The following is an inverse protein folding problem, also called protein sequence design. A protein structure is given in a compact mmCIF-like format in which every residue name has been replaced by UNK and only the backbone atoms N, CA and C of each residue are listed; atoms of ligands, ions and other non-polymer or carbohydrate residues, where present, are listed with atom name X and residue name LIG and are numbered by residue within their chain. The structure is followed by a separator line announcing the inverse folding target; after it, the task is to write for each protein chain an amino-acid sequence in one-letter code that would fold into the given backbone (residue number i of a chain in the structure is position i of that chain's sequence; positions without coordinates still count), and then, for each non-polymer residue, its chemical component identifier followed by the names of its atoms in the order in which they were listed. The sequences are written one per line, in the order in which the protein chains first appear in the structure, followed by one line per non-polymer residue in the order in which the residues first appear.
data_IF_463269190852
#
_entry.id   IF_463269190852
#
_cell.length_a   1.000
_cell.length_b   1.000
_cell.length_c   1.000
_cell.angle_alpha   90.00
_cell.angle_beta   90.00
_cell.angle_gamma   90.00
#
_symmetry.space_group_name_H-M   'P 1'
#
loop_
_entity.id
_entity.type
_entity.pdbx_description
1 polymer ?
#
# COMPACT_ATOMS: atom_id res chain seq x y z
N UNK A 1 -26.66 19.52 3.18
CA UNK A 1 -25.26 19.77 3.19
C UNK A 1 -24.64 18.18 2.72
N UNK A 2 -24.54 18.69 1.23
CA UNK A 2 -23.81 17.59 -0.02
C UNK A 2 -22.76 16.86 0.90
N UNK A 3 -23.23 15.36 1.20
CA UNK A 3 -21.85 14.95 1.53
C UNK A 3 -20.49 14.69 0.83
N UNK A 4 -20.53 14.77 -0.62
CA UNK A 4 -19.39 15.32 -1.87
C UNK A 4 -18.68 16.38 -1.25
N UNK A 5 -19.18 17.29 -0.79
CA UNK A 5 -18.38 19.09 -0.36
C UNK A 5 -17.37 18.67 0.53
N UNK A 6 -17.62 17.32 1.65
CA UNK A 6 -16.71 17.25 2.76
C UNK A 6 -16.02 15.80 2.24
N UNK A 7 -16.13 15.16 1.46
CA UNK A 7 -15.25 14.40 0.92
C UNK A 7 -14.00 15.09 -0.38
N UNK A 8 -14.22 16.31 -0.63
CA UNK A 8 -13.27 16.69 -1.49
C UNK A 8 -12.26 17.50 -0.70
N UNK A 9 -12.59 18.08 0.28
CA UNK A 9 -12.02 19.05 1.60
C UNK A 9 -10.71 18.65 1.70
N UNK A 10 -10.71 17.45 2.04
CA UNK A 10 -9.20 16.43 3.05
C UNK A 10 -7.99 16.32 2.16
N UNK A 11 -8.87 16.04 0.21
CA UNK A 11 -8.00 15.80 -0.39
C UNK A 11 -6.69 17.25 -0.89
N UNK A 12 -7.48 18.50 -0.70
CA UNK A 12 -6.93 19.68 -0.70
C UNK A 12 -5.26 19.68 -0.31
N UNK A 13 -5.20 18.47 0.58
CA UNK A 13 -3.76 18.62 1.40
C UNK A 13 -3.10 18.37 0.82
N UNK A 14 -2.84 17.64 -0.33
CA UNK A 14 -1.82 16.71 -1.06
C UNK A 14 -2.20 17.46 -2.23
N UNK A 15 -2.26 18.64 -2.70
CA UNK A 15 -2.44 19.25 -3.90
C UNK A 15 -1.17 19.93 -3.69
N UNK A 16 -0.26 20.08 -4.79
CA UNK A 16 1.11 21.46 -4.40
C UNK A 16 0.90 22.01 -5.90
N UNK A 17 0.98 23.60 -5.41
CA UNK A 17 1.38 23.93 -6.45
C UNK A 17 3.05 24.46 -6.99
N UNK A 18 3.13 24.37 -7.81
CA UNK A 18 4.39 24.42 -8.21
C UNK A 18 5.12 25.46 -9.40
N UNK A 19 3.74 25.97 -9.85
CA UNK A 19 4.59 26.83 -10.55
C UNK A 19 5.12 28.29 -9.52
N UNK A 20 4.61 29.11 -8.26
CA UNK A 20 5.26 30.15 -7.49
C UNK A 20 6.55 29.46 -7.10
N UNK A 21 7.17 28.05 -7.09
CA UNK A 21 8.35 27.65 -6.62
C UNK A 21 9.17 27.80 -7.45
N UNK A 22 10.72 28.03 -6.67
CA UNK A 22 11.99 28.99 -7.54
C UNK A 22 12.66 26.72 -7.84
N UNK A 23 13.40 27.00 -8.87
CA UNK A 23 14.09 26.12 -9.10
C UNK A 23 14.99 25.51 -8.00
N UNK A 24 14.84 23.96 -7.96
CA UNK A 24 15.61 23.57 -6.31
C UNK A 24 14.98 22.44 -5.79
N UNK A 25 15.52 22.01 -4.45
CA UNK A 25 14.70 21.09 -3.49
C UNK A 25 13.87 21.97 -3.05
N UNK A 26 12.94 21.47 -2.46
CA UNK A 26 11.50 21.84 -1.83
C UNK A 26 10.88 20.74 -1.15
N UNK A 27 10.73 20.94 0.35
CA UNK A 27 10.29 19.61 1.55
C UNK A 27 9.15 20.14 1.93
N UNK A 28 8.33 18.86 1.71
CA UNK A 28 6.68 18.71 2.14
C UNK A 28 6.56 17.42 3.28
N UNK A 29 5.57 17.40 4.39
CA UNK A 29 5.70 16.91 5.38
C UNK A 29 3.59 16.04 5.19
N UNK A 30 3.21 14.73 4.86
CA UNK A 30 2.18 14.92 4.76
C UNK A 30 1.10 14.03 5.88
N UNK A 31 0.42 14.05 6.58
CA UNK A 31 -0.01 12.95 7.66
C UNK A 31 -1.11 11.99 6.90
N UNK A 32 -1.31 10.66 6.33
CA UNK A 32 -2.27 10.22 6.01
C UNK A 32 -2.51 9.32 6.61
N UNK A 33 -3.90 9.18 6.96
CA UNK A 33 -4.79 9.17 7.24
C UNK A 33 -5.86 7.22 7.34
N UNK A 34 -6.75 7.10 7.78
CA UNK A 34 -7.93 6.04 7.45
C UNK A 34 -8.40 6.78 6.26
N UNK A 35 -8.81 8.08 5.95
CA UNK A 35 -9.29 8.63 5.00
C UNK A 35 -9.19 8.74 3.48
N UNK A 36 -8.18 8.63 3.29
CA UNK A 36 -7.38 8.52 2.23
C UNK A 36 -7.30 6.93 1.56
N UNK A 37 -7.10 6.22 2.39
CA UNK A 37 -6.99 4.82 1.94
C UNK A 37 -8.40 4.71 1.71
N UNK A 38 -9.56 4.89 2.39
CA UNK A 38 -11.12 4.59 2.30
C UNK A 38 -11.57 5.34 1.04
N UNK A 39 -11.07 6.57 0.75
CA UNK A 39 -11.56 7.69 -0.50
C UNK A 39 -10.86 6.70 -2.00
N UNK A 40 -10.04 5.73 -2.02
CA UNK A 40 -9.99 4.50 -3.08
C UNK A 40 -10.04 3.71 -2.85
N UNK A 41 -11.06 3.23 -1.88
CA UNK A 41 -11.72 2.09 -1.59
C UNK A 41 -10.90 0.50 -1.21
N UNK A 42 -9.58 1.11 -0.49
CA UNK A 42 -9.19 0.37 0.43
C UNK A 42 -9.63 -0.09 2.02
N UNK A 43 -10.13 -0.76 2.09
CA UNK A 43 -10.93 -0.92 3.62
C UNK A 43 -10.54 -2.13 4.37
N UNK A 44 -9.33 -2.80 3.58
CA UNK A 44 -9.11 -4.25 4.67
C UNK A 44 -8.11 -3.57 5.52
N UNK A 45 -8.60 -2.82 6.71
CA UNK A 45 -7.59 -2.39 7.83
C UNK A 45 -8.41 -1.46 8.73
N UNK A 46 -8.11 -2.35 9.98
CA UNK A 46 -8.73 -1.23 10.89
C UNK A 46 -8.78 -0.13 11.51
N UNK A 47 -6.98 0.90 11.40
CA UNK A 47 -6.96 2.20 11.26
C UNK A 47 -5.73 2.47 10.83
N UNK A 48 -5.09 3.59 10.49
CA UNK A 48 -3.34 4.16 9.72
C UNK A 48 -3.83 5.12 10.13
N UNK A 49 -2.09 5.34 10.32
CA UNK A 49 -1.52 6.62 11.06
C UNK A 49 -0.39 6.59 10.35
N UNK A 50 0.20 7.10 9.13
CA UNK A 50 1.64 6.97 8.36
C UNK A 50 1.78 8.62 8.26
N UNK A 51 3.20 9.16 8.39
CA UNK A 51 3.97 10.55 7.98
C UNK A 51 4.73 9.90 7.06
N UNK A 52 4.35 10.83 5.92
CA UNK A 52 5.31 10.90 4.54
C UNK A 52 5.77 12.16 4.56
N UNK A 53 7.27 12.09 4.16
CA UNK A 53 7.89 13.11 3.96
C UNK A 53 8.05 13.01 2.27
N UNK A 54 8.05 13.99 1.82
CA UNK A 54 8.51 14.36 0.27
C UNK A 54 9.04 15.43 -0.39
N UNK A 55 10.45 14.69 -1.11
CA UNK A 55 11.26 15.83 -1.65
C UNK A 55 10.70 16.07 -3.01
N UNK A 56 10.80 17.62 -3.26
CA UNK A 56 10.30 17.66 -4.45
C UNK A 56 11.44 18.50 -5.43
N UNK A 57 12.37 17.77 -6.07
CA UNK A 57 13.11 18.90 -6.87
C UNK A 57 12.63 19.25 -8.46
N UNK A 58 12.33 20.87 -8.34
CA UNK A 58 11.49 21.50 -9.38
C UNK A 58 13.46 21.99 -10.18
N UNK A 59 12.56 21.36 -11.86
CA UNK A 59 13.86 22.15 -12.46
C UNK A 59 12.96 22.33 -13.83
N UNK A 60 13.80 23.13 -14.79
CA UNK A 60 12.78 24.34 -15.86
C UNK A 60 12.08 23.46 -16.72
N UNK A 61 11.95 21.56 -17.21
CA UNK A 61 11.17 20.86 -18.08
C UNK A 61 10.52 19.77 -17.36
N UNK A 62 10.87 19.46 -15.57
CA UNK A 62 10.40 18.67 -15.09
C UNK A 62 10.34 18.67 -13.59
N UNK A 63 9.87 17.67 -12.95
CA UNK A 63 9.55 17.79 -11.14
C UNK A 63 10.02 16.36 -11.08
N UNK A 64 11.12 16.38 -10.09
CA UNK A 64 11.50 14.98 -9.34
C UNK A 64 10.67 15.00 -8.33
N UNK A 65 9.96 13.95 -7.82
CA UNK A 65 9.41 13.78 -6.46
C UNK A 65 9.75 12.68 -5.72
N UNK A 66 10.49 12.59 -4.59
CA UNK A 66 10.92 11.12 -3.90
C UNK A 66 9.88 10.88 -2.67
N UNK A 67 9.49 9.98 -2.05
CA UNK A 67 8.39 10.14 -1.25
C UNK A 67 8.97 9.19 0.20
N UNK A 68 8.94 9.23 1.70
CA UNK A 68 9.26 8.36 2.12
C UNK A 68 7.85 8.44 3.12
N UNK A 69 7.65 6.80 3.23
CA UNK A 69 6.65 6.99 4.20
C UNK A 69 6.88 6.27 5.10
N UNK A 70 6.51 6.77 6.78
CA UNK A 70 6.92 5.55 7.99
C UNK A 70 5.93 6.15 8.76
N UNK A 71 4.93 4.54 9.13
CA UNK A 71 3.90 4.45 9.81
C UNK A 71 3.55 3.31 10.32
N UNK A 72 2.72 3.29 11.23
CA UNK A 72 1.36 2.04 11.53
C UNK A 72 0.27 2.00 10.95
N UNK A 73 0.20 0.70 10.08
CA UNK A 73 -1.17 -0.13 10.12
C UNK A 73 -2.12 -0.57 10.53
N UNK A 74 -2.91 -0.69 11.52
CA UNK A 74 -3.74 -2.11 12.28
C UNK A 74 -4.49 -2.74 11.21
N UNK A 75 -3.99 -3.55 10.47
CA UNK A 75 -4.12 -4.97 10.20
C UNK A 75 -4.62 -6.62 10.55
N UNK A 76 -5.79 -7.69 9.75
CA UNK A 76 -6.22 -8.12 10.67
C UNK A 76 -4.99 -9.33 9.94
N UNK A 77 -4.67 -10.48 10.87
CA UNK A 77 -3.96 -11.54 10.38
C UNK A 77 -4.62 -12.58 9.49
N UNK A 78 -4.06 -13.05 8.52
CA UNK A 78 -4.36 -13.54 7.58
C UNK A 78 -5.39 -14.92 8.12
N UNK A 79 -4.05 -16.08 8.76
CA UNK A 79 -4.55 -16.60 9.47
C UNK A 79 -5.35 -17.08 10.85
N UNK A 80 -5.13 -16.06 11.61
CA UNK A 80 -6.17 -15.73 12.65
C UNK A 80 -6.80 -14.82 13.05
N UNK A 81 -7.69 -13.91 12.11
CA UNK A 81 -8.03 -12.74 11.63
C UNK A 81 -7.81 -11.61 13.09
N UNK A 82 -6.92 -12.10 13.77
CA UNK A 82 -6.57 -10.97 14.88
C UNK A 82 -5.76 -10.00 14.14
N UNK A 83 -6.63 -8.80 14.92
CA UNK A 83 -6.15 -7.36 14.72
C UNK A 83 -4.60 -7.40 14.98
N UNK A 84 -3.07 -6.60 14.76
CA UNK A 84 -2.42 -6.06 15.10
C UNK A 84 -1.67 -4.95 13.92
N UNK A 85 -0.50 -4.29 14.65
CA UNK A 85 -0.23 -3.19 14.77
C UNK A 85 1.01 -3.71 13.56
N UNK A 86 0.68 -3.57 12.32
CA UNK A 86 1.87 -3.51 10.86
C UNK A 86 2.98 -2.12 10.60
N UNK A 87 4.34 -2.28 10.47
CA UNK A 87 4.99 -1.26 10.99
C UNK A 87 4.99 -1.23 8.93
N UNK A 88 4.74 -0.16 9.09
CA UNK A 88 4.34 0.31 7.42
C UNK A 88 5.97 1.25 7.43
N UNK A 89 6.77 0.84 6.07
CA UNK A 89 7.99 1.94 5.75
C UNK A 89 8.14 1.66 4.05
N UNK A 90 7.92 2.86 3.38
CA UNK A 90 8.21 2.59 1.88
C UNK A 90 8.80 3.63 1.61
N UNK A 91 9.63 3.50 0.19
CA UNK A 91 9.75 4.34 -0.44
C UNK A 91 9.67 4.97 -2.24
N UNK A 92 9.25 5.69 -2.73
CA UNK A 92 8.92 5.55 -4.42
C UNK A 92 9.63 7.32 -4.59
N UNK A 93 9.69 6.70 -6.04
CA UNK A 93 10.79 8.16 -6.84
C UNK A 93 9.57 8.06 -8.26
N UNK A 94 9.10 9.59 -8.52
CA UNK A 94 9.04 9.64 -9.76
C UNK A 94 9.20 10.93 -10.25
N UNK A 95 8.77 11.05 -11.46
CA UNK A 95 9.35 12.12 -12.80
C UNK A 95 8.37 12.46 -13.15
N UNK A 96 7.93 13.77 -12.99
CA UNK A 96 6.74 14.53 -13.63
C UNK A 96 7.38 15.22 -14.91
N UNK A 97 6.51 14.99 -16.26
CA UNK A 97 7.00 15.72 -17.31
C UNK A 97 5.59 16.35 -17.72
N UNK A 98 5.97 17.45 -18.51
CA UNK A 98 4.72 18.46 -19.44
C UNK A 98 4.63 17.98 -20.74
N UNK A 99 3.28 17.49 -20.97
CA UNK A 99 3.33 17.14 -22.27
C UNK A 99 1.81 16.29 -22.54
N UNK A 100 1.65 16.15 -24.02
CA UNK A 100 -0.04 15.74 -24.43
C UNK A 100 0.24 14.35 -24.12
N UNK A 101 1.45 13.05 -24.37
CA UNK A 101 1.33 12.53 -24.27
C UNK A 101 0.94 11.59 -23.11
N UNK A 102 -0.01 10.71 -23.00
CA UNK A 102 -0.08 9.51 -22.37
C UNK A 102 0.52 8.04 -22.61
N UNK A 103 1.90 8.49 -21.95
CA UNK A 103 2.76 6.90 -22.01
C UNK A 103 2.67 6.73 -20.75
N UNK A 104 1.62 5.33 -20.27
CA UNK A 104 0.84 5.23 -19.02
C UNK A 104 1.69 3.59 -18.95
N UNK A 105 2.98 3.57 -20.04
CA UNK A 105 3.95 2.17 -19.71
C UNK A 105 4.69 2.22 -18.49
N UNK A 106 4.99 3.54 -18.00
CA UNK A 106 6.37 3.69 -16.67
C UNK A 106 5.34 4.39 -15.58
N UNK A 107 5.63 3.02 -14.68
CA UNK A 107 4.88 3.83 -13.19
C UNK A 107 5.31 4.89 -12.80
N UNK A 108 6.89 4.56 -12.96
CA UNK A 108 7.33 6.15 -12.19
C UNK A 108 7.20 7.38 -13.08
N UNK A 109 6.74 7.42 -14.27
CA UNK A 109 6.53 8.34 -15.19
C UNK A 109 5.40 9.12 -14.83
N UNK A 110 4.77 10.21 -14.69
CA UNK A 110 3.76 11.29 -14.61
C UNK A 110 3.22 11.99 -15.49
N UNK A 111 2.61 12.11 -16.49
CA UNK A 111 2.77 13.25 -17.16
C UNK A 111 1.40 14.37 -17.14
N UNK A 112 2.08 15.73 -17.09
CA UNK A 112 0.87 16.55 -16.86
C UNK A 112 0.49 17.13 -18.21
N UNK A 113 -0.61 17.93 -18.05
CA UNK A 113 -0.48 18.79 -19.45
C UNK A 113 0.16 19.61 -19.23
N UNK A 114 0.66 20.44 -20.31
CA UNK A 114 1.14 21.49 -20.70
C UNK A 114 0.30 22.89 -20.09
N UNK A 115 1.40 23.63 -19.07
CA UNK A 115 0.28 24.59 -18.16
C UNK A 115 -0.27 24.51 -17.05
N UNK A 116 0.12 22.89 -16.26
CA UNK A 116 -0.51 22.63 -15.08
C UNK A 116 0.43 23.40 -14.39
N UNK A 117 -0.41 24.12 -13.10
CA UNK A 117 0.12 25.22 -12.06
C UNK A 117 0.22 23.95 -10.60
N UNK A 118 -0.36 23.03 -10.55
CA UNK A 118 -0.34 22.17 -9.56
C UNK A 118 -0.13 20.77 -9.95
N UNK A 119 -0.30 20.00 -8.84
CA UNK A 119 0.03 18.34 -8.96
C UNK A 119 -0.77 17.86 -7.71
N UNK A 120 -1.72 16.63 -8.17
CA UNK A 120 -2.12 15.84 -6.92
C UNK A 120 -1.40 14.91 -6.65
N UNK A 121 -0.55 14.44 -5.55
CA UNK A 121 -0.53 13.47 -5.28
C UNK A 121 -0.99 12.51 -4.33
N UNK A 122 -2.13 12.51 -4.40
CA UNK A 122 -3.09 11.60 -2.94
C UNK A 122 -3.04 10.02 -3.79
N UNK A 123 -3.23 10.09 -5.63
CA UNK A 123 -2.88 8.48 -5.53
C UNK A 123 -1.59 7.99 -5.47
N UNK A 124 -0.63 8.74 -5.95
CA UNK A 124 0.50 8.39 -5.28
C UNK A 124 0.97 7.88 -4.14
N UNK A 125 0.12 8.20 -2.91
CA UNK A 125 0.68 7.96 -1.40
C UNK A 125 -0.12 6.83 -1.67
N UNK A 126 -1.19 7.06 -2.09
CA UNK A 126 -1.99 6.00 -1.65
C UNK A 126 -1.35 4.80 -2.44
N UNK A 127 -1.51 4.66 -4.05
CA UNK A 127 -0.63 3.39 -3.90
C UNK A 127 0.99 2.78 -3.47
N UNK A 128 1.62 3.99 -3.44
CA UNK A 128 2.81 3.47 -2.39
C UNK A 128 3.01 3.19 -1.25
N UNK A 129 1.62 3.15 -0.11
CA UNK A 129 1.40 2.62 0.56
C UNK A 129 0.81 1.48 0.71
N UNK A 130 -0.17 1.27 0.02
CA UNK A 130 -0.97 -0.53 -0.76
C UNK A 130 0.15 -1.75 -1.06
N UNK A 131 0.98 -0.76 -1.87
CA UNK A 131 2.26 -1.63 -2.92
C UNK A 131 3.33 -2.14 -1.63
N UNK A 132 2.91 -1.25 -0.81
CA UNK A 132 3.79 -1.95 0.47
C UNK A 132 4.04 -2.76 1.51
N UNK A 133 2.98 -2.93 1.27
CA UNK A 133 1.80 -4.31 2.11
C UNK A 133 1.81 -5.45 1.66
N UNK A 134 2.58 -6.75 1.98
CA UNK A 134 2.47 -7.84 1.82
C UNK A 134 1.29 -8.36 1.83
N UNK A 135 1.33 -9.29 0.74
CA UNK A 135 0.23 -10.29 0.21
C UNK A 135 -0.59 -10.92 1.44
N UNK A 136 0.16 -11.78 1.96
CA UNK A 136 -0.06 -12.79 3.29
C UNK A 136 0.35 -11.81 4.73
N UNK A 137 -0.49 -10.91 5.33
CA UNK A 137 0.06 -10.60 6.72
C UNK A 137 -0.17 -11.38 7.59
N UNK A 138 0.70 -11.95 8.31
CA UNK A 138 0.75 -12.73 9.43
C UNK A 138 1.13 -12.16 10.25
N UNK A 139 0.36 -12.36 11.56
CA UNK A 139 0.66 -11.90 13.16
C UNK A 139 1.71 -12.52 14.16
N UNK A 140 3.24 -11.71 13.65
CA UNK A 140 4.64 -12.12 14.43
C UNK A 140 4.19 -13.29 14.78
N UNK A 141 3.41 -13.02 16.15
CA UNK A 141 3.14 -14.15 17.11
C UNK A 141 2.73 -15.45 16.67
N UNK A 142 2.63 -15.65 15.69
CA UNK A 142 2.37 -17.56 15.00
C UNK A 142 3.50 -17.60 14.79
N UNK A 143 4.70 -17.38 14.40
CA UNK A 143 5.85 -18.09 13.63
C UNK A 143 7.00 -18.17 14.93
N UNK A 144 6.35 -17.10 16.50
CA UNK A 144 7.82 -16.87 17.76
C UNK A 144 7.00 -18.18 18.11
N UNK A 145 5.08 -18.57 18.16
CA UNK A 145 4.58 -19.23 19.06
C UNK A 145 3.82 -18.81 20.47
N UNK A 146 3.78 -17.00 20.56
CA UNK A 146 3.28 -16.52 21.55
C UNK A 146 2.08 -15.84 21.14
N UNK A 147 1.14 -16.27 19.79
CA UNK A 147 -0.02 -15.58 19.78
C UNK A 147 -0.92 -17.16 20.22
N UNK A 148 -1.56 -16.94 21.44
CA UNK A 148 -2.81 -17.88 21.70
C UNK A 148 -4.11 -17.86 21.08
N UNK A 149 -4.94 -18.03 19.85
CA UNK A 149 -6.37 -17.68 19.39
C UNK A 149 -6.84 -19.14 19.15
N UNK A 150 -7.95 -19.32 19.33
CA UNK A 150 -9.16 -20.34 19.46
C UNK A 150 -8.68 -20.91 18.15
N UNK A 151 -8.64 -19.93 17.19
CA UNK A 151 -8.68 -20.31 15.32
C UNK A 151 -6.93 -20.81 14.74
N UNK A 152 -6.19 -20.80 15.88
CA UNK A 152 -4.94 -21.38 15.85
C UNK A 152 -5.06 -22.85 15.92
N UNK A 153 -5.52 -22.91 17.44
CA UNK A 153 -5.82 -24.66 18.07
C UNK A 153 -6.50 -25.16 17.09
N UNK A 154 -7.87 -24.52 16.66
CA UNK A 154 -8.52 -25.57 15.82
C UNK A 154 -7.91 -25.36 14.56
N UNK A 155 -7.11 -24.84 13.76
CA UNK A 155 -6.14 -25.38 12.66
C UNK A 155 -5.25 -26.16 12.54
N UNK A 156 -4.49 -26.46 14.28
CA UNK A 156 -3.57 -27.51 14.61
C UNK A 156 -4.38 -28.59 14.75
N UNK A 157 -5.36 -28.92 14.98
CA UNK A 157 -6.53 -29.54 14.85
C UNK A 157 -6.82 -30.87 14.17
N UNK A 158 -6.93 -29.88 12.47
CA UNK A 158 -7.44 -30.21 11.06
C UNK A 158 -5.81 -30.65 10.61
N UNK A 159 -4.57 -29.80 11.20
CA UNK A 159 -2.96 -30.59 10.05
C UNK A 159 -2.95 -31.77 11.09
N UNK A 160 -3.30 -32.19 12.46
CA UNK A 160 -2.91 -33.67 12.98
C UNK A 160 -3.86 -34.36 12.16
N UNK A 161 -5.01 -34.50 11.66
CA UNK A 161 -6.08 -35.16 10.99
C UNK A 161 -5.83 -35.57 9.69
N UNK A 162 -4.97 -34.57 8.79
CA UNK A 162 -4.60 -34.57 7.66
C UNK A 162 -3.32 -35.33 7.43
N UNK A 163 -2.06 -35.24 8.34
CA UNK A 163 -0.90 -36.51 8.46
C UNK A 163 -0.94 -37.91 8.68
N UNK A 164 -2.64 -38.03 9.10
CA UNK A 164 -2.89 -39.67 9.21
C UNK A 164 -3.49 -40.09 7.82
N UNK A 165 -3.76 -39.04 7.07
CA UNK A 165 -3.86 -39.82 4.94
C UNK A 165 -2.28 -39.68 4.72
N UNK A 166 -1.23 -40.27 4.95
CA UNK A 166 -0.48 -41.15 4.22
C UNK A 166 -0.85 -42.39 3.48
N UNK A 167 -1.99 -43.31 3.16
CA UNK A 167 -2.58 -43.65 2.40
C UNK A 167 -2.71 -43.02 0.34
N UNK A 168 -1.16 -43.07 0.26
CA UNK A 168 -1.43 -42.60 -1.44
C UNK A 168 -2.67 -43.11 -1.90
N UNK A 169 -3.45 -42.38 -2.67
CA UNK A 169 -4.82 -42.97 -3.44
C UNK A 169 -4.39 -44.19 -4.39
N UNK A 170 -5.28 -44.70 -4.55
CA UNK A 170 -4.84 -46.23 -4.95
C UNK A 170 -5.42 -46.03 -6.51
N UNK A 171 -5.92 -44.69 -7.10
CA UNK A 171 -6.03 -43.82 -8.60
C UNK A 171 -4.55 -43.77 -9.11
N UNK A 172 -3.48 -43.21 -8.17
CA UNK A 172 -1.92 -43.05 -8.35
C UNK A 172 -1.20 -44.09 -8.64
N UNK A 173 -1.90 -45.38 -8.27
CA UNK A 173 -0.80 -46.97 -8.35
C UNK A 173 -0.82 -47.01 -9.76
N UNK A 174 -1.17 -46.69 -10.62
CA UNK A 174 -1.08 -46.90 -12.05
C UNK A 174 0.04 -46.13 -12.73
N UNK A 175 0.37 -44.75 -11.94
CA UNK A 175 1.65 -43.45 -12.09
C UNK A 175 2.68 -44.16 -12.25
N UNK A 176 2.72 -45.20 -10.77
CA UNK A 176 3.91 -45.29 -10.22
C UNK A 176 4.99 -47.14 -11.09
N UNK A 177 3.94 -46.92 -12.32
CA UNK A 177 4.20 -47.91 -13.18
C UNK A 177 4.96 -47.21 -14.53
N UNK A 178 4.67 -46.07 -14.29
CA UNK A 178 5.06 -45.34 -15.65
C UNK A 178 6.39 -44.77 -15.60
N UNK A 179 7.46 -44.39 -14.40
CA UNK A 179 8.64 -44.34 -13.85
C UNK A 179 9.44 -45.53 -13.69
#
# INVERSE_FOLDING_TARGET
RNPNSIKMHFLKQYVINFTGLKDGLHNYEFNVSDKLLRHYNFDDFNNCRIDVKMNLVKKPNLLELSFFSKGVINLNCFVSNEPFDYSQNSQMDFVVKFGNELNNDNHELLILPKGSYQIDISQQLYEMIVLSLPLKITHPGIDDGTLKSETLERLKKFDLKNNNISKTDPRWDKLKDLI
#
